data_IF_231683533205
#
_entry.id   IF_231683533205
#
_cell.length_a   1.000
_cell.length_b   1.000
_cell.length_c   1.000
_cell.angle_alpha   90.00
_cell.angle_beta   90.00
_cell.angle_gamma   90.00
#
_symmetry.space_group_name_H-M   'P 1'
#
loop_
_entity.id
_entity.type
_entity.pdbx_description
1 polymer ?
#
# COMPACT_ATOMS: atom_id res chain seq x y z
N UNK A 1 16.66 19.00 8.91
CA UNK A 1 16.76 19.31 7.77
C UNK A 1 15.38 19.06 6.87
N UNK A 2 14.84 20.07 6.23
CA UNK A 2 13.11 19.72 5.84
C UNK A 2 13.28 18.68 4.58
N UNK A 3 12.42 18.21 4.48
CA UNK A 3 12.32 17.87 3.62
C UNK A 3 11.79 18.45 2.24
N UNK A 4 11.52 19.74 1.72
CA UNK A 4 11.49 20.37 0.75
C UNK A 4 12.98 21.41 0.35
N UNK A 5 13.53 20.88 1.20
CA UNK A 5 14.88 21.30 0.87
C UNK A 5 15.72 20.48 -0.36
N UNK A 6 14.96 19.56 -0.78
CA UNK A 6 15.50 18.87 -1.80
C UNK A 6 14.20 18.38 -2.79
N UNK A 7 13.12 18.24 -1.81
CA UNK A 7 11.37 17.76 -2.72
C UNK A 7 10.79 19.20 -2.65
N UNK A 8 9.78 19.10 -4.31
CA UNK A 8 9.01 20.22 -4.44
C UNK A 8 7.44 19.57 -3.60
N UNK A 9 6.31 20.31 -3.08
CA UNK A 9 5.62 20.53 -3.03
C UNK A 9 5.05 21.86 -3.42
N UNK A 10 3.68 21.59 -3.74
CA UNK A 10 2.16 22.18 -4.55
C UNK A 10 1.82 22.78 -3.29
N UNK A 11 2.05 24.63 -3.10
CA UNK A 11 1.31 24.79 -1.86
C UNK A 11 0.09 25.99 -2.52
N UNK A 12 -1.19 25.66 -2.06
CA UNK A 12 -1.82 26.61 -2.80
C UNK A 12 -1.92 27.95 -1.50
N UNK A 13 -2.30 29.37 -2.19
CA UNK A 13 -2.00 30.40 -1.06
C UNK A 13 -3.42 30.95 -2.11
N UNK A 14 -4.50 31.80 -1.54
CA UNK A 14 -5.97 31.66 -2.24
C UNK A 14 -6.08 31.42 -3.38
N UNK A 15 -5.74 32.02 -4.66
CA UNK A 15 -6.00 31.30 -6.09
C UNK A 15 -5.19 31.03 -6.36
N UNK A 16 -3.81 31.14 -5.81
CA UNK A 16 -2.76 30.78 -6.90
C UNK A 16 -1.74 29.39 -5.98
N UNK A 17 -1.76 28.10 -7.15
CA UNK A 17 -0.87 27.35 -6.54
C UNK A 17 0.15 27.08 -7.19
N UNK A 18 1.70 27.37 -6.43
CA UNK A 18 2.68 27.23 -6.60
C UNK A 18 3.32 26.02 -5.89
N UNK A 19 4.64 25.93 -6.81
CA UNK A 19 5.51 24.97 -6.30
C UNK A 19 6.27 25.66 -5.63
N UNK A 20 6.68 24.64 -4.54
CA UNK A 20 8.15 25.52 -3.61
C UNK A 20 8.56 24.44 -3.30
N UNK A 21 9.93 24.38 -3.10
CA UNK A 21 10.98 23.58 -2.29
C UNK A 21 12.00 23.60 -3.77
N UNK A 22 12.68 22.12 -3.41
CA UNK A 22 13.92 21.65 -4.17
C UNK A 22 13.30 20.91 -4.98
N UNK A 23 14.23 20.63 -6.35
CA UNK A 23 14.37 20.29 -7.62
C UNK A 23 15.17 18.65 -7.82
N UNK A 24 16.00 18.43 -6.53
CA UNK A 24 16.83 17.74 -6.52
C UNK A 24 15.97 15.50 -6.32
N UNK A 25 14.67 15.74 -5.97
CA UNK A 25 13.95 14.84 -5.71
C UNK A 25 13.04 14.85 -6.11
N UNK A 26 12.19 14.18 -6.03
CA UNK A 26 10.55 14.02 -7.19
C UNK A 26 9.65 15.15 -6.40
N UNK A 27 8.56 15.34 -6.64
CA UNK A 27 7.55 15.78 -6.08
C UNK A 27 6.52 14.95 -5.23
N UNK A 28 6.57 15.80 -4.11
CA UNK A 28 5.56 15.21 -3.22
C UNK A 28 4.47 15.01 -2.54
N UNK A 29 3.63 16.63 -3.37
CA UNK A 29 2.08 16.72 -3.39
C UNK A 29 1.32 15.51 -3.16
N UNK A 30 1.67 15.07 -3.99
CA UNK A 30 0.25 13.48 -4.00
C UNK A 30 0.93 11.84 -4.03
N UNK A 31 2.08 12.12 -3.16
CA UNK A 31 2.90 11.27 -2.96
C UNK A 31 2.56 10.05 -2.04
N UNK A 32 1.49 10.70 -1.05
CA UNK A 32 0.46 9.93 -0.08
C UNK A 32 -0.34 8.61 -0.77
N UNK A 33 -0.78 9.53 -2.12
CA UNK A 33 -1.87 8.25 -2.86
C UNK A 33 -1.56 7.58 -4.04
N UNK A 34 -0.04 7.77 -3.96
CA UNK A 34 0.74 6.75 -4.98
C UNK A 34 1.71 5.53 -4.12
N UNK A 35 1.90 5.61 -3.26
CA UNK A 35 3.22 4.74 -1.99
C UNK A 35 2.43 3.84 -0.74
N UNK A 36 2.54 2.62 -1.03
CA UNK A 36 2.24 1.78 0.10
C UNK A 36 2.76 2.49 1.75
N UNK A 37 2.18 2.24 2.75
CA UNK A 37 2.87 2.79 3.87
C UNK A 37 3.91 2.32 4.61
N UNK A 38 3.79 0.62 4.00
CA UNK A 38 4.81 -0.74 4.63
C UNK A 38 6.03 -0.08 4.03
N UNK A 39 5.78 0.23 2.34
CA UNK A 39 7.16 0.40 1.55
C UNK A 39 7.45 2.00 1.76
N UNK A 40 6.45 3.00 2.26
CA UNK A 40 7.28 4.39 2.67
C UNK A 40 8.24 4.34 4.02
N UNK A 41 7.91 3.33 5.33
CA UNK A 41 8.52 3.35 5.99
C UNK A 41 9.91 2.66 5.68
N UNK A 42 9.55 1.62 4.74
CA UNK A 42 11.25 1.43 4.78
C UNK A 42 11.77 1.75 3.75
N UNK A 43 11.58 2.90 2.81
CA UNK A 43 12.04 3.49 1.54
C UNK A 43 12.89 4.82 2.99
N UNK A 44 12.15 5.33 3.92
CA UNK A 44 12.21 6.54 4.70
C UNK A 44 13.38 5.69 5.63
N UNK A 45 13.41 5.04 5.87
CA UNK A 45 14.41 4.11 7.22
C UNK A 45 15.72 3.70 6.08
N UNK A 46 15.57 3.15 4.80
CA UNK A 46 16.97 2.72 4.17
C UNK A 46 16.31 2.60 2.64
N UNK A 47 17.17 4.19 2.04
CA UNK A 47 16.91 4.20 0.30
C UNK A 47 17.34 3.40 -0.28
N UNK A 48 18.43 3.24 0.08
CA UNK A 48 19.58 2.32 -0.76
C UNK A 48 19.88 0.98 -0.47
N UNK A 49 19.35 0.68 0.55
CA UNK A 49 18.62 -0.84 0.87
C UNK A 49 17.55 -1.06 -0.63
N UNK A 50 16.80 -0.15 -0.72
CA UNK A 50 15.95 -0.94 -1.79
C UNK A 50 16.54 -0.31 -3.58
N UNK A 51 17.43 0.98 -3.50
CA UNK A 51 17.98 1.38 -4.74
C UNK A 51 19.40 1.97 -4.16
N UNK A 52 20.47 1.28 -4.50
CA UNK A 52 21.80 1.16 -4.15
C UNK A 52 21.97 2.71 -3.99
N UNK A 53 21.83 3.60 -5.68
CA UNK A 53 22.00 4.49 -5.81
C UNK A 53 21.53 5.60 -5.77
N UNK A 54 19.99 5.37 -4.74
CA UNK A 54 19.31 6.40 -4.17
C UNK A 54 20.33 7.74 -3.50
N UNK A 55 19.79 8.92 -3.70
CA UNK A 55 20.79 10.54 -3.50
C UNK A 55 19.62 10.91 -2.24
N UNK A 56 18.74 9.91 -1.67
CA UNK A 56 18.31 10.06 -0.16
C UNK A 56 18.85 9.81 0.42
N UNK A 57 19.27 10.58 1.54
CA UNK A 57 20.44 10.22 3.02
C UNK A 57 19.38 9.36 4.12
N UNK A 58 20.26 8.76 4.56
CA UNK A 58 19.94 7.42 5.44
C UNK A 58 19.93 8.58 6.96
N UNK A 59 18.27 9.19 7.17
CA UNK A 59 18.42 9.97 8.34
C UNK A 59 18.57 9.45 9.67
N UNK A 60 18.60 8.53 9.95
CA UNK A 60 18.42 7.74 11.32
C UNK A 60 17.71 7.79 11.90
N UNK A 61 16.12 7.85 11.40
CA UNK A 61 15.26 8.49 12.35
C UNK A 61 14.70 7.11 13.16
N UNK A 62 14.19 7.74 14.39
CA UNK A 62 13.44 6.78 15.18
C UNK A 62 11.83 6.46 14.53
N UNK A 63 11.86 5.12 15.08
CA UNK A 63 10.63 4.50 14.95
C UNK A 63 9.25 5.35 14.98
N UNK A 64 9.18 6.57 15.96
CA UNK A 64 8.24 7.55 16.54
C UNK A 64 8.52 8.08 15.27
N UNK A 65 9.56 8.88 14.61
CA UNK A 65 9.45 10.03 13.54
C UNK A 65 9.27 9.37 12.20
N UNK A 66 9.63 7.87 12.00
CA UNK A 66 9.24 6.97 10.95
C UNK A 66 7.58 7.25 10.87
N UNK A 67 7.14 6.76 11.71
CA UNK A 67 5.41 7.02 12.08
C UNK A 67 5.06 8.18 11.88
N UNK A 68 5.41 9.23 12.58
CA UNK A 68 4.85 10.53 12.05
C UNK A 68 4.91 11.26 10.86
N UNK A 69 5.85 10.68 10.13
CA UNK A 69 6.41 11.55 9.05
C UNK A 69 5.55 10.33 7.88
N UNK A 70 5.69 9.20 7.81
CA UNK A 70 4.56 7.83 7.12
C UNK A 70 3.10 8.27 6.68
N UNK A 71 2.77 8.69 8.43
CA UNK A 71 1.27 9.06 8.60
C UNK A 71 0.69 10.69 8.16
N UNK A 72 1.97 11.73 8.31
CA UNK A 72 2.10 13.10 7.49
C UNK A 72 1.70 12.92 5.99
N UNK A 73 2.82 11.75 5.33
CA UNK A 73 2.54 11.84 3.97
C UNK A 73 1.59 11.17 3.52
N UNK A 74 0.86 9.83 4.44
CA UNK A 74 -0.44 9.14 3.86
C UNK A 74 -1.83 10.03 3.75
N UNK A 75 -1.23 11.23 4.31
CA UNK A 75 -2.74 11.68 5.08
C UNK A 75 -3.13 13.15 4.26
N UNK A 76 -1.49 13.54 3.92
CA UNK A 76 -1.43 14.94 3.83
C UNK A 76 -0.91 15.66 2.50
N UNK A 77 -0.98 14.41 2.15
CA UNK A 77 0.23 14.64 0.83
C UNK A 77 -0.45 13.31 -0.37
N UNK A 78 -2.01 13.67 -0.63
CA UNK A 78 -3.00 12.77 -0.92
C UNK A 78 -3.39 13.52 -2.34
N UNK A 79 -3.56 13.46 -3.50
CA UNK A 79 -4.98 13.45 -4.77
C UNK A 79 -5.87 13.22 -4.46
N UNK A 80 -7.13 13.82 -3.77
CA UNK A 80 -8.27 13.31 -3.77
C UNK A 80 -9.00 13.17 -4.76
N UNK A 81 -8.18 13.55 -5.86
CA UNK A 81 -9.14 13.52 -7.43
C UNK A 81 -8.10 12.42 -8.08
N UNK A 82 -7.56 11.56 -7.41
CA UNK A 82 -6.94 10.31 -8.18
C UNK A 82 -8.06 9.38 -8.79
N UNK A 83 -8.92 9.22 -8.45
CA UNK A 83 -10.11 8.57 -8.61
C UNK A 83 -11.29 9.25 -8.97
N UNK A 84 -11.26 10.34 -9.46
CA UNK A 84 -12.94 11.29 -9.69
C UNK A 84 -13.22 10.61 -10.64
N UNK A 85 -11.97 10.41 -11.37
CA UNK A 85 -12.76 10.21 -13.13
C UNK A 85 -12.55 8.62 -13.88
N UNK A 86 -12.74 7.99 -12.45
CA UNK A 86 -12.26 6.53 -12.94
C UNK A 86 -13.81 6.07 -12.39
N UNK A 87 -14.70 5.75 -13.22
CA UNK A 87 -16.13 5.23 -12.61
C UNK A 87 -15.96 4.32 -11.74
N UNK A 88 -16.34 4.44 -10.31
CA UNK A 88 -16.37 3.56 -9.33
C UNK A 88 -16.81 2.36 -9.95
N UNK A 89 -16.08 0.87 -9.92
CA UNK A 89 -16.66 -0.60 -10.19
C UNK A 89 -17.36 -0.26 -8.69
N UNK A 90 -18.61 -1.65 -9.18
CA UNK A 90 -19.56 -1.56 -7.90
C UNK A 90 -18.49 -2.98 -7.56
N UNK A 91 -19.01 -2.68 -5.88
CA UNK A 91 -18.48 -3.36 -5.09
C UNK A 91 -18.59 -4.71 -5.41
N UNK A 92 -17.46 -5.59 -5.76
CA UNK A 92 -18.06 -6.82 -6.70
C UNK A 92 -19.15 -8.20 -5.56
N UNK A 93 -20.35 -8.72 -5.67
CA UNK A 93 -20.42 -9.59 -4.77
C UNK A 93 -20.27 -10.92 -4.43
N UNK A 94 -20.26 -11.37 -3.51
CA UNK A 94 -19.47 -12.51 -2.82
C UNK A 94 -19.52 -13.57 -3.97
N UNK A 95 -21.34 -13.95 -4.55
CA UNK A 95 -20.86 -14.98 -5.25
C UNK A 95 -19.47 -14.74 -6.58
N UNK A 96 -19.18 -13.55 -7.05
CA UNK A 96 -18.32 -13.26 -7.75
C UNK A 96 -16.54 -13.29 -7.01
N UNK A 97 -16.74 -12.96 -6.18
CA UNK A 97 -15.42 -13.39 -5.57
C UNK A 97 -15.58 -14.85 -5.39
N UNK A 98 -16.55 -15.27 -4.28
CA UNK A 98 -16.22 -16.66 -4.91
C UNK A 98 -16.16 -17.35 -6.44
N UNK A 99 -16.49 -17.13 -7.12
CA UNK A 99 -16.30 -17.71 -8.52
C UNK A 99 -14.75 -17.70 -9.15
N UNK A 100 -14.14 -16.27 -8.86
CA UNK A 100 -13.42 -16.18 -9.02
C UNK A 100 -11.75 -16.45 -8.18
N UNK A 101 -12.41 -17.54 -6.79
CA UNK A 101 -11.38 -18.14 -6.49
C UNK A 101 -11.75 -19.55 -6.53
N UNK A 102 -12.63 -20.23 -7.12
CA UNK A 102 -13.00 -21.41 -7.44
C UNK A 102 -12.20 -21.45 -8.95
N UNK A 103 -12.29 -20.48 -10.09
CA UNK A 103 -11.33 -20.17 -10.54
C UNK A 103 -9.74 -20.39 -10.26
N UNK A 104 -9.78 -19.55 -9.86
CA UNK A 104 -8.24 -19.80 -9.33
C UNK A 104 -7.57 -20.95 -8.94
N UNK A 105 -8.42 -22.00 -8.23
CA UNK A 105 -8.18 -23.25 -7.85
C UNK A 105 -8.20 -24.17 -9.28
N UNK A 106 -9.11 -24.26 -10.04
CA UNK A 106 -9.57 -24.80 -11.04
C UNK A 106 -8.52 -24.70 -12.24
N UNK A 107 -8.39 -23.52 -12.60
CA UNK A 107 -7.29 -23.18 -13.22
C UNK A 107 -5.72 -23.21 -13.00
N UNK A 108 -5.42 -23.60 -12.08
CA UNK A 108 -4.60 -24.19 -11.50
C UNK A 108 -3.25 -23.20 -11.11
N UNK A 109 -3.79 -21.97 -10.97
CA UNK A 109 -2.97 -20.78 -10.13
C UNK A 109 -2.24 -20.92 -9.18
N UNK A 110 -3.23 -21.82 -8.01
CA UNK A 110 -2.74 -22.11 -6.74
C UNK A 110 -1.79 -23.08 -6.95
N UNK A 111 -1.27 -23.62 -7.45
CA UNK A 111 -0.18 -24.47 -7.92
C UNK A 111 1.28 -23.68 -7.55
N UNK A 112 1.11 -21.88 -7.69
CA UNK A 112 2.19 -21.68 -7.72
C UNK A 112 1.91 -20.32 -6.40
N UNK A 113 0.87 -19.89 -7.17
CA UNK A 113 0.57 -18.92 -5.91
C UNK A 113 -0.29 -18.70 -5.00
N UNK A 114 -0.08 -18.13 -4.27
CA UNK A 114 -0.68 -17.97 -2.75
C UNK A 114 -2.09 -16.58 -2.97
N UNK A 115 -3.20 -16.57 -2.57
CA UNK A 115 -4.35 -16.23 -2.32
C UNK A 115 -4.92 -16.23 -0.53
N UNK A 116 -5.17 -15.00 0.07
CA UNK A 116 -5.96 -15.67 1.10
C UNK A 116 -7.48 -16.33 1.08
N UNK A 117 -7.21 -17.31 1.59
CA UNK A 117 -7.99 -18.43 1.94
C UNK A 117 -8.06 -19.55 0.83
N UNK A 118 -6.51 -19.62 0.13
CA UNK A 118 -6.71 -20.46 -0.74
C UNK A 118 -4.67 -21.29 -0.74
N UNK A 119 -4.35 -21.91 0.06
CA UNK A 119 -3.07 -21.92 -0.23
C UNK A 119 -2.59 -23.88 -0.40
N UNK A 120 -1.77 -22.87 -1.68
CA UNK A 120 -0.87 -24.59 -2.10
C UNK A 120 0.56 -24.03 -1.56
N UNK A 121 1.29 -24.89 -2.26
CA UNK A 121 2.93 -25.62 -2.03
C UNK A 121 3.98 -23.71 -1.91
N UNK A 122 4.52 -23.81 -0.83
CA UNK A 122 5.66 -22.06 -0.69
C UNK A 122 6.47 -22.43 -1.91
N UNK A 123 6.99 -21.73 -2.32
CA UNK A 123 7.77 -20.93 -3.30
C UNK A 123 8.19 -20.60 -4.51
N UNK A 124 7.47 -21.10 -5.45
CA UNK A 124 6.97 -21.17 -6.62
C UNK A 124 6.81 -19.89 -7.59
N UNK A 125 5.26 -19.03 -7.22
CA UNK A 125 5.31 -17.50 -7.65
C UNK A 125 5.14 -16.69 -6.24
N UNK A 126 5.12 -15.42 -6.54
CA UNK A 126 4.79 -14.64 -5.75
C UNK A 126 3.25 -14.42 -4.88
N UNK A 127 3.39 -14.22 -3.31
CA UNK A 127 2.29 -14.29 -2.84
C UNK A 127 1.25 -12.71 -3.04
N UNK A 128 -0.10 -12.96 -3.66
CA UNK A 128 -0.88 -12.15 -4.18
C UNK A 128 -2.32 -11.80 -3.52
N UNK A 129 -1.94 -12.29 -2.14
CA UNK A 129 -3.02 -11.87 -0.52
C UNK A 129 -3.18 -10.23 -0.45
N UNK A 130 -1.99 -9.83 -0.71
CA UNK A 130 -2.42 -8.02 -1.10
C UNK A 130 -2.32 -7.59 -2.05
N UNK A 131 -2.20 -8.28 -3.47
CA UNK A 131 -1.84 -7.92 -4.65
C UNK A 131 -3.23 -6.53 -5.00
N UNK A 132 -4.43 -6.72 -4.33
CA UNK A 132 -5.27 -5.55 -4.34
C UNK A 132 -5.25 -3.99 -3.73
N UNK A 133 -4.26 -4.56 -2.51
CA UNK A 133 -3.81 -3.18 -1.73
C UNK A 133 -2.50 -2.61 -2.70
N UNK A 134 -1.96 -2.51 -3.63
CA UNK A 134 -0.89 -2.40 -4.79
C UNK A 134 -1.61 -1.41 -5.57
N UNK A 135 -0.61 -0.15 -5.51
CA UNK A 135 -0.80 1.14 -5.99
C UNK A 135 -0.17 0.73 -7.33
N UNK A 136 -0.60 1.17 -8.52
CA UNK A 136 0.29 1.34 -9.84
C UNK A 136 1.86 1.59 -9.83
N UNK A 137 1.85 2.67 -9.01
CA UNK A 137 3.78 2.74 -8.15
C UNK A 137 4.60 1.36 -8.26
N UNK A 138 3.89 0.72 -7.89
CA UNK A 138 4.68 -0.89 -6.97
C UNK A 138 4.52 -1.67 -8.28
N UNK A 139 3.81 -1.56 -9.30
CA UNK A 139 3.60 -2.78 -10.42
C UNK A 139 4.97 -2.41 -11.67
N UNK A 140 5.51 -3.45 -11.74
CA UNK A 140 6.67 -3.46 -12.84
C UNK A 140 6.11 -3.77 -14.46
N UNK A 141 5.75 -3.01 -14.62
CA UNK A 141 5.21 -3.11 -16.16
C UNK A 141 6.29 -3.05 -17.39
N UNK A 142 7.92 -2.96 -17.11
CA UNK A 142 8.64 -3.12 -18.13
C UNK A 142 8.59 -2.25 -19.08
N UNK A 143 8.36 -2.68 -20.72
CA UNK A 143 8.12 -1.90 -21.68
C UNK A 143 7.02 -2.37 -22.34
N UNK A 144 5.87 -2.90 -21.48
CA UNK A 144 4.29 -2.81 -21.41
C UNK A 144 3.40 -1.41 -21.66
N UNK A 145 2.74 -1.91 -23.13
CA UNK A 145 2.11 -0.53 -23.54
C UNK A 145 0.42 -0.75 -23.02
N UNK A 146 0.27 -1.72 -22.04
CA UNK A 146 -0.63 -1.72 -21.13
C UNK A 146 -1.46 -0.47 -20.53
N UNK A 147 -2.35 0.20 -20.49
CA UNK A 147 -2.97 1.03 -19.62
C UNK A 147 -2.50 0.67 -18.01
N UNK A 148 -1.71 1.48 -17.89
CA UNK A 148 -1.16 1.80 -16.32
C UNK A 148 -2.28 2.19 -15.03
N UNK A 149 -2.78 0.93 -14.72
CA UNK A 149 -3.71 0.79 -13.78
C UNK A 149 -3.48 -1.05 -13.62
N UNK A 150 -3.75 -1.25 -11.75
CA UNK A 150 -3.84 -2.65 -11.23
C UNK A 150 -4.82 -3.79 -12.15
N UNK A 151 -5.82 -3.68 -12.87
CA UNK A 151 -6.56 -4.34 -13.43
C UNK A 151 -5.88 -4.95 -15.04
N UNK A 152 -5.36 -3.79 -15.75
CA UNK A 152 -4.94 -4.07 -16.99
C UNK A 152 -3.96 -4.70 -16.65
N UNK A 153 -3.00 -4.03 -15.53
CA UNK A 153 -1.49 -5.61 -14.71
C UNK A 153 -2.01 -6.62 -14.90
N UNK A 154 -3.03 -6.77 -13.97
CA UNK A 154 -3.76 -8.15 -13.51
C UNK A 154 -3.92 -8.74 -14.77
N UNK A 155 -4.55 -8.50 -15.86
CA UNK A 155 -5.22 -9.43 -17.36
C UNK A 155 -3.81 -9.58 -17.80
N UNK A 156 -2.51 -8.56 -17.66
CA UNK A 156 -1.69 -8.59 -18.88
C UNK A 156 -0.92 -9.79 -18.35
N UNK A 157 -0.22 -10.10 -17.19
CA UNK A 157 -0.13 -10.94 -16.59
C UNK A 157 -0.71 -12.35 -16.71
N UNK A 158 -2.38 -12.59 -16.74
CA UNK A 158 -2.55 -14.02 -17.11
C UNK A 158 -2.28 -14.43 -18.45
N UNK A 159 -2.43 -13.45 -19.15
CA UNK A 159 -2.67 -13.43 -20.51
C UNK A 159 -1.37 -13.73 -21.11
N UNK A 160 -0.75 -12.64 -20.87
CA UNK A 160 0.45 -12.23 -21.96
C UNK A 160 1.68 -11.87 -20.61
N UNK A 161 1.85 -12.82 -19.79
CA UNK A 161 2.79 -12.27 -18.86
C UNK A 161 4.52 -11.69 -19.16
N UNK A 162 4.86 -12.37 -20.67
CA UNK A 162 5.85 -11.99 -21.31
C UNK A 162 6.02 -10.79 -21.81
N UNK A 163 4.80 -10.30 -21.98
CA UNK A 163 4.74 -8.29 -22.83
C UNK A 163 4.92 -7.74 -21.12
N UNK A 164 4.73 -8.05 -19.91
CA UNK A 164 4.56 -6.78 -18.93
C UNK A 164 6.30 -7.30 -18.11
N UNK A 165 6.82 -8.72 -18.06
CA UNK A 165 8.05 -8.60 -17.60
C UNK A 165 8.95 -10.09 -18.68
N UNK A 166 10.06 -10.02 -19.35
CA UNK A 166 10.58 -11.17 -20.34
C UNK A 166 11.07 -12.03 -19.80
N UNK A 167 11.32 -11.82 -18.39
CA UNK A 167 12.06 -13.06 -17.42
C UNK A 167 10.72 -13.70 -16.73
N UNK A 168 9.32 -13.85 -17.21
CA UNK A 168 8.39 -14.30 -16.51
C UNK A 168 8.26 -16.06 -16.70
N UNK A 169 8.01 -16.21 -15.73
CA UNK A 169 7.69 -17.74 -16.05
C UNK A 169 6.20 -18.41 -15.75
N UNK A 170 5.33 -17.49 -15.53
CA UNK A 170 4.01 -17.95 -15.54
C UNK A 170 3.58 -17.87 -17.32
N UNK A 171 2.83 -18.89 -16.94
CA UNK A 171 2.51 -19.77 -18.79
C UNK A 171 1.34 -18.41 -18.60
N UNK A 172 0.92 -18.33 -20.25
CA UNK A 172 0.18 -17.83 -20.98
C UNK A 172 -1.36 -18.83 -20.78
N UNK A 173 -1.88 -18.16 -20.17
CA UNK A 173 -3.45 -18.64 -20.10
C UNK A 173 -4.37 -17.91 -21.17
N UNK A 174 -5.34 -18.83 -21.61
CA UNK A 174 -6.61 -18.76 -22.52
C UNK A 174 -7.93 -19.14 -21.85
N UNK A 175 -8.39 -17.90 -21.23
CA UNK A 175 -9.44 -17.69 -20.53
C UNK A 175 -10.29 -17.18 -21.60
N UNK A 176 -11.66 -17.25 -20.90
CA UNK A 176 -12.75 -16.54 -21.29
C UNK A 176 -12.79 -15.61 -20.72
N UNK A 177 -13.41 -13.81 -21.42
CA UNK A 177 -13.79 -12.65 -21.22
C UNK A 177 -14.19 -12.93 -19.35
N UNK A 178 -15.26 -13.59 -19.14
CA UNK A 178 -15.75 -14.05 -18.17
C UNK A 178 -14.85 -14.34 -16.86
N UNK A 179 -14.15 -15.69 -17.69
CA UNK A 179 -12.81 -16.24 -16.51
C UNK A 179 -12.19 -15.15 -16.29
N UNK A 180 -11.71 -14.12 -17.37
CA UNK A 180 -10.30 -13.79 -16.62
C UNK A 180 -11.41 -12.80 -15.91
N UNK A 181 -11.86 -12.09 -15.89
CA UNK A 181 -12.72 -11.11 -15.46
C UNK A 181 -13.17 -11.45 -13.91
N UNK A 182 -13.44 -12.64 -13.70
CA UNK A 182 -14.12 -13.12 -12.36
C UNK A 182 -12.74 -13.52 -11.27
N UNK A 183 -11.89 -13.99 -12.16
CA UNK A 183 -10.43 -14.04 -11.32
C UNK A 183 -9.38 -12.92 -10.99
N UNK A 184 -10.01 -11.98 -12.05
CA UNK A 184 -9.07 -10.42 -11.93
C UNK A 184 -10.46 -9.91 -10.71
N UNK A 185 -11.33 -9.94 -10.68
CA UNK A 185 -12.58 -9.81 -9.60
C UNK A 185 -11.62 -10.22 -7.76
N UNK A 186 -11.38 -11.43 -7.73
CA UNK A 186 -10.81 -11.81 -6.76
C UNK A 186 -9.94 -11.80 -6.61
N UNK A 187 -8.70 -11.29 -7.28
CA UNK A 187 -7.20 -10.93 -7.04
C UNK A 187 -7.25 -9.47 -6.50
N UNK A 188 -8.00 -8.70 -7.16
CA UNK A 188 -8.77 -6.86 -6.62
C UNK A 188 -9.13 -6.96 -4.83
N UNK A 189 -10.21 -8.05 -4.88
CA UNK A 189 -10.57 -8.14 -3.72
C UNK A 189 -9.29 -8.96 -2.32
N UNK A 190 -8.45 -9.01 -3.13
CA UNK A 190 -6.95 -9.86 -1.58
C UNK A 190 -6.48 -8.38 -1.50
N UNK A 191 -6.78 -7.81 -0.04
CA UNK A 191 -6.65 -6.62 0.24
C UNK A 191 -6.25 -6.80 1.72
N UNK A 192 -5.38 -7.99 1.95
CA UNK A 192 -4.73 -8.89 3.31
C UNK A 192 -3.92 -7.78 3.58
N UNK A 193 -3.15 -8.09 5.22
CA UNK A 193 -2.10 -7.53 5.94
C UNK A 193 -0.93 -8.52 5.35
N UNK A 194 0.15 -7.55 4.77
CA UNK A 194 2.08 -8.59 4.11
C UNK A 194 2.22 -9.43 5.45
N UNK A 195 2.76 -10.54 6.05
CA UNK A 195 2.99 -11.58 6.82
C UNK A 195 4.38 -10.56 7.58
N UNK A 196 4.64 -9.29 7.04
CA UNK A 196 5.86 -8.55 6.66
C UNK A 196 5.90 -7.23 6.88
N UNK A 197 4.57 -7.10 7.58
CA UNK A 197 4.52 -5.27 7.38
C UNK A 197 5.60 -4.66 8.56
N UNK A 198 6.17 -3.28 8.04
CA UNK A 198 7.26 -2.86 8.09
C UNK A 198 6.61 -1.95 9.03
N UNK A 199 5.14 -1.25 8.68
CA UNK A 199 4.70 -0.39 9.83
C UNK A 199 4.03 -0.72 11.01
N UNK A 200 4.27 -2.29 10.77
CA UNK A 200 3.94 -3.09 12.23
C UNK A 200 4.74 -3.06 12.75
N UNK A 201 6.21 -3.43 12.53
CA UNK A 201 7.11 -3.20 13.28
C UNK A 201 7.92 -2.13 13.45
N UNK A 202 7.19 -0.88 13.69
CA UNK A 202 7.41 0.25 14.25
C UNK A 202 6.77 0.34 15.66
N UNK A 203 7.69 0.43 16.77
CA UNK A 203 7.71 0.43 18.33
C UNK A 203 7.60 1.85 18.71
N UNK A 204 6.32 2.52 18.54
CA UNK A 204 5.59 3.72 18.76
C UNK A 204 5.53 3.79 20.91
N UNK A 205 6.36 4.23 21.78
CA UNK A 205 6.19 4.45 22.86
C UNK A 205 4.74 4.88 23.09
N UNK A 206 3.76 4.85 23.71
CA UNK A 206 2.55 5.33 24.08
C UNK A 206 2.82 6.51 25.53
N UNK A 207 2.75 7.63 24.89
CA UNK A 207 2.89 8.24 26.74
C UNK A 207 1.84 7.72 27.19
N UNK A 208 2.53 7.12 28.41
CA UNK A 208 1.54 7.28 29.56
C UNK A 208 1.07 8.55 30.07
N UNK A 209 -0.55 8.56 30.14
CA UNK A 209 -1.25 9.84 31.15
C UNK A 209 -0.37 9.65 32.17
N UNK A 210 0.01 10.79 32.38
CA UNK A 210 0.59 11.18 34.57
C UNK A 210 -0.65 11.62 35.08
N UNK A 211 -1.83 11.65 34.72
CA UNK A 211 -2.72 11.82 35.04
C UNK A 211 -3.72 10.78 35.88
N UNK A 212 -3.37 10.34 37.22
CA UNK A 212 -3.88 9.45 37.95
C UNK A 212 -5.10 9.97 38.98
N UNK A 213 -6.36 9.81 38.70
CA UNK A 213 -7.03 10.30 39.13
C UNK A 213 -7.35 9.50 40.77
N UNK A 214 -7.78 9.66 41.88
CA UNK A 214 -7.99 9.55 43.14
C UNK A 214 -9.37 8.95 43.45
N UNK A 215 -9.11 8.14 44.23
CA UNK A 215 -10.69 7.50 45.08
C UNK A 215 -11.29 6.49 43.91
N UNK A 216 -12.42 6.21 44.17
CA UNK A 216 -13.04 5.49 43.47
C UNK A 216 -13.55 5.33 41.94
N UNK A 217 -13.09 6.62 41.58
CA UNK A 217 -12.99 7.15 40.08
C UNK A 217 -11.56 7.08 39.62
N UNK A 218 -10.58 6.79 40.37
CA UNK A 218 -9.37 5.93 40.10
C UNK A 218 -9.40 4.58 39.61
N UNK A 219 -10.30 3.64 40.42
CA UNK A 219 -10.25 2.36 40.23
C UNK A 219 -11.01 2.21 38.87
N UNK A 220 -12.23 2.58 38.49
CA UNK A 220 -12.77 2.71 37.13
C UNK A 220 -11.94 3.54 36.25
N UNK A 221 -11.03 4.17 36.47
CA UNK A 221 -10.22 4.97 35.24
C UNK A 221 -9.10 3.67 34.62
N UNK A 222 -8.48 2.77 35.86
CA UNK A 222 -7.49 2.02 35.31
C UNK A 222 -7.92 0.81 35.65
N UNK A 223 -9.38 0.33 35.75
CA UNK A 223 -10.34 -0.90 35.19
C UNK A 223 -10.94 -0.73 34.07
N UNK A 224 -11.21 0.33 33.62
CA UNK A 224 -11.47 0.92 32.09
C UNK A 224 -10.37 1.19 31.26
N UNK A 225 -8.76 1.33 31.17
CA UNK A 225 -8.28 1.70 30.90
C UNK A 225 -8.54 2.57 29.86
N UNK A 226 -9.22 3.87 30.86
CA UNK A 226 -9.29 4.97 30.33
C UNK A 226 -8.42 6.12 29.44
N UNK A 227 -7.16 5.67 30.00
CA UNK A 227 -5.96 6.25 29.61
C UNK A 227 -5.94 5.96 28.16
N UNK A 228 -6.39 4.78 27.35
CA UNK A 228 -6.40 3.98 26.20
C UNK A 228 -6.89 4.92 25.32
N UNK A 229 -7.95 4.90 25.29
CA UNK A 229 -8.51 6.31 24.21
C UNK A 229 -8.57 7.74 24.79
N UNK A 230 -9.22 7.73 25.69
CA UNK A 230 -9.07 9.65 26.36
C UNK A 230 -7.56 9.95 27.27
N UNK A 231 -7.46 11.26 26.46
CA UNK A 231 -6.54 12.06 27.05
C UNK A 231 -7.29 13.29 28.03
N UNK A 232 -6.74 13.04 29.18
CA UNK A 232 -7.35 13.96 30.33
C UNK A 232 -6.01 15.36 30.48
N UNK A 233 -6.70 16.54 30.45
CA UNK A 233 -5.67 17.46 30.53
C UNK A 233 -4.79 18.05 29.50
N UNK A 234 -5.09 17.91 28.21
CA UNK A 234 -3.72 18.24 27.00
C UNK A 234 -3.51 17.00 27.02
#
# INVERSE_FOLDING_TARGET
MFCTTCHSLAVTQGDETKLIGGDIGPELTKVGSKVNPDWLVAWLRDPQSYLSHALMPRYRWSDQDLYKVTQYINTRLTDPDLLSNVPPLEEPTQEEIRLGQRLFLEKGCASCHVIQGVSPQKDFGPDLAILGSKNVSQLEFGNSNIPRNLISYIQAKITDPLSVNPAARMPQYRLTPTDLDAITTALLSMTGSPANSSLARLVVPRPESAFRPAGAFGELYDRYKCAVCHRFNG
#
